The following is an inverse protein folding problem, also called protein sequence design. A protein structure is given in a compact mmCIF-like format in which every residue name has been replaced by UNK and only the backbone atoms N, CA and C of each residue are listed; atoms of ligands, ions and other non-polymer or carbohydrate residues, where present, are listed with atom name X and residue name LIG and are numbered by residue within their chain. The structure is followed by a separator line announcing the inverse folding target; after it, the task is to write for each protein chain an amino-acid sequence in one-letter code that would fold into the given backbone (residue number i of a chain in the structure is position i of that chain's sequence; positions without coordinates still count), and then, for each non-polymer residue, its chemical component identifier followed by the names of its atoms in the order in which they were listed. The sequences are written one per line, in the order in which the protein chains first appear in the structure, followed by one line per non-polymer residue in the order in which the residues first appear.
data_IF_295931250489
#
_entry.id   IF_295931250489
#
_cell.length_a   1.000
_cell.length_b   1.000
_cell.length_c   1.000
_cell.angle_alpha   90.00
_cell.angle_beta   90.00
_cell.angle_gamma   90.00
#
_symmetry.space_group_name_H-M   'P 1'
#
loop_
_entity.id
_entity.type
_entity.pdbx_description
1 polymer ?
#
# COMPACT_ATOMS: atom_id res chain seq x y z
N UNK A 1 9.44 -11.83 -24.80
CA UNK A 1 7.79 -12.42 -24.92
C UNK A 1 7.17 -11.06 -23.88
N UNK A 2 5.73 -10.67 -24.15
CA UNK A 2 5.62 -9.72 -24.24
C UNK A 2 4.52 -10.28 -22.87
N UNK A 3 4.49 -9.38 -21.46
CA UNK A 3 4.30 -10.12 -20.07
C UNK A 3 2.87 -8.85 -19.91
N UNK A 4 2.74 -8.04 -20.40
CA UNK A 4 2.11 -6.37 -20.45
C UNK A 4 0.50 -6.69 -19.31
N UNK A 5 0.15 -7.86 -19.75
CA UNK A 5 -1.32 -8.16 -19.63
C UNK A 5 -1.09 -8.99 -18.34
N UNK A 6 -0.19 -10.07 -18.21
CA UNK A 6 0.17 -10.67 -16.49
C UNK A 6 0.80 -9.60 -15.58
N UNK A 7 1.42 -9.03 -16.06
CA UNK A 7 1.78 -7.42 -14.86
C UNK A 7 0.64 -6.93 -14.50
N UNK A 8 0.10 -6.10 -16.02
CA UNK A 8 -1.24 -5.44 -15.11
C UNK A 8 -2.40 -6.09 -14.30
N UNK A 9 -2.34 -7.92 -14.53
CA UNK A 9 -3.34 -8.22 -13.66
C UNK A 9 -2.83 -8.50 -12.59
N UNK A 10 -1.32 -8.74 -12.02
CA UNK A 10 -0.55 -9.21 -10.94
C UNK A 10 -0.84 -7.76 -10.17
N UNK A 11 -0.46 -6.57 -10.55
CA UNK A 11 -0.75 -5.14 -10.22
C UNK A 11 -1.96 -4.78 -9.43
N UNK A 12 -2.75 -4.95 -10.41
CA UNK A 12 -4.28 -5.08 -9.79
C UNK A 12 -4.77 -5.37 -8.64
N UNK A 13 -4.44 -6.92 -8.96
CA UNK A 13 -4.52 -8.09 -7.90
C UNK A 13 -3.75 -7.72 -5.99
N UNK A 14 -2.42 -7.27 -6.58
CA UNK A 14 -1.72 -6.81 -5.52
C UNK A 14 -2.03 -5.55 -4.91
N UNK A 15 -2.81 -4.33 -5.39
CA UNK A 15 -3.30 -3.30 -4.93
C UNK A 15 -4.67 -3.57 -4.21
N UNK A 16 -5.18 -4.50 -5.02
CA UNK A 16 -6.68 -4.71 -4.28
C UNK A 16 -6.17 -5.42 -2.99
N UNK A 17 -5.50 -6.05 -2.59
CA UNK A 17 -4.74 -7.21 -1.34
C UNK A 17 -4.75 -5.85 -0.09
N UNK A 18 -3.55 -4.98 -0.77
CA UNK A 18 -2.95 -3.77 -0.04
C UNK A 18 -4.71 -3.29 0.79
N UNK A 19 -5.47 -2.97 -0.28
CA UNK A 19 -6.84 -2.12 0.15
C UNK A 19 -7.24 -2.41 1.44
N UNK A 20 -7.83 -4.12 1.02
CA UNK A 20 -8.33 -5.20 1.92
C UNK A 20 -8.19 -5.17 2.95
N UNK A 21 -6.72 -5.63 3.13
CA UNK A 21 -5.59 -5.43 4.44
C UNK A 21 -5.42 -3.85 5.12
N UNK A 22 -5.70 -2.91 4.58
CA UNK A 22 -5.88 -1.66 5.17
C UNK A 22 -6.83 -1.20 5.72
N UNK A 23 -7.82 -2.01 4.99
CA UNK A 23 -9.58 -1.50 5.41
C UNK A 23 -9.73 -2.37 6.85
N UNK A 24 -9.14 -3.57 6.67
CA UNK A 24 -8.98 -4.39 7.93
C UNK A 24 -8.59 -3.82 9.44
N UNK A 25 -7.69 -3.23 9.06
CA UNK A 25 -6.55 -2.57 10.30
C UNK A 25 -7.50 -1.16 10.88
N UNK A 26 -7.74 -0.61 9.61
CA UNK A 26 -8.85 0.48 9.77
C UNK A 26 -9.84 0.57 11.01
N UNK A 27 -10.53 -0.95 10.32
CA UNK A 27 -11.85 -1.33 10.85
C UNK A 27 -11.38 -2.07 12.48
N UNK A 28 -10.83 -2.31 12.96
CA UNK A 28 -10.56 -2.28 14.33
C UNK A 28 -9.99 -1.25 15.08
N UNK A 29 -9.48 0.20 14.03
CA UNK A 29 -9.04 1.62 15.00
C UNK A 29 -10.54 2.01 15.41
N UNK A 30 -11.92 1.54 14.46
CA UNK A 30 -12.74 2.22 14.77
C UNK A 30 -13.50 1.39 15.66
N UNK A 31 -13.78 0.21 15.37
CA UNK A 31 -14.09 -0.39 16.83
C UNK A 31 -13.94 -0.20 18.37
N UNK A 32 -12.35 0.18 18.29
CA UNK A 32 -12.23 0.60 19.68
C UNK A 32 -12.08 2.76 19.31
N UNK A 33 -13.22 3.02 18.96
CA UNK A 33 -13.32 4.64 19.19
C UNK A 33 -12.23 5.48 18.21
N UNK A 34 -11.42 5.05 17.16
CA UNK A 34 -10.23 5.79 16.56
C UNK A 34 -10.39 5.86 15.32
N UNK A 35 -10.35 6.98 14.76
CA UNK A 35 -10.35 7.93 13.66
C UNK A 35 -8.93 7.21 12.56
N UNK A 36 -8.08 6.75 13.31
CA UNK A 36 -6.62 6.71 12.49
C UNK A 36 -7.11 5.83 11.46
N UNK A 37 -6.48 6.51 10.02
CA UNK A 37 -6.76 5.68 8.76
C UNK A 37 -5.02 5.39 7.67
N UNK A 38 -5.31 5.15 6.88
CA UNK A 38 -3.80 4.57 6.28
C UNK A 38 -3.32 5.92 5.38
N UNK A 39 -2.09 6.47 5.74
CA UNK A 39 -1.73 7.68 4.70
C UNK A 39 -0.78 7.08 4.09
N UNK A 40 -1.56 7.01 2.46
CA UNK A 40 -0.47 6.47 1.40
C UNK A 40 0.47 7.42 1.37
N UNK A 41 1.63 7.24 0.65
CA UNK A 41 2.96 7.65 0.23
C UNK A 41 3.33 6.47 -1.39
N UNK A 42 3.02 7.96 -2.59
CA UNK A 42 3.56 6.74 -3.97
C UNK A 42 5.32 7.23 -3.82
N UNK A 43 5.87 6.40 -4.20
CA UNK A 43 7.19 6.89 -4.20
C UNK A 43 8.07 6.15 -5.65
N UNK A 44 9.02 6.29 -6.22
CA UNK A 44 9.65 5.51 -7.59
C UNK A 44 10.94 5.88 -7.37
N UNK A 45 11.64 4.35 -7.54
CA UNK A 45 13.26 4.55 -7.10
C UNK A 45 13.83 4.79 -8.98
N UNK A 46 15.08 6.05 -8.03
CA UNK A 46 15.84 6.32 -9.20
C UNK A 46 16.61 5.86 -9.67
N UNK A 47 16.98 5.65 -10.82
CA UNK A 47 18.63 5.17 -11.24
C UNK A 47 19.26 6.06 -11.77
N UNK A 48 20.35 5.18 -11.75
CA UNK A 48 21.82 5.91 -12.26
C UNK A 48 21.78 6.25 -13.33
N UNK A 49 21.58 5.78 -14.44
CA UNK A 49 20.75 5.88 -15.87
C UNK A 49 19.61 6.34 -16.07
N UNK A 50 19.19 7.00 -15.50
CA UNK A 50 17.57 7.41 -15.45
C UNK A 50 16.68 6.48 -16.22
N UNK A 51 16.53 5.20 -16.40
CA UNK A 51 15.45 4.25 -16.68
C UNK A 51 14.67 3.78 -15.51
N UNK A 52 13.46 3.47 -15.76
CA UNK A 52 12.57 3.15 -15.19
C UNK A 52 13.01 2.23 -13.81
N UNK A 53 13.02 2.63 -12.59
CA UNK A 53 13.25 1.74 -11.18
C UNK A 53 12.36 1.24 -11.05
N UNK A 54 10.98 1.14 -11.26
CA UNK A 54 9.89 0.88 -10.74
C UNK A 54 9.61 1.84 -9.75
N UNK A 55 8.80 1.05 -8.60
CA UNK A 55 7.89 2.40 -7.52
C UNK A 55 6.71 1.44 -6.64
N UNK A 56 5.78 1.91 -5.96
CA UNK A 56 5.00 1.72 -5.32
C UNK A 56 4.66 2.52 -4.54
N UNK A 57 3.37 2.23 -3.53
CA UNK A 57 2.75 3.00 -2.58
C UNK A 57 2.52 2.40 -1.01
N UNK A 58 3.78 3.22 0.07
CA UNK A 58 3.79 2.87 1.34
C UNK A 58 2.48 3.29 1.59
N UNK A 59 1.59 2.43 2.49
CA UNK A 59 0.68 3.07 3.17
C UNK A 59 1.33 2.74 4.78
N UNK A 60 0.49 3.77 5.68
CA UNK A 60 1.42 4.07 7.06
C UNK A 60 0.61 4.27 8.09
N UNK A 61 0.01 3.75 9.01
CA UNK A 61 -1.09 4.29 9.79
C UNK A 61 -0.41 4.16 11.14
N UNK A 62 -0.65 5.01 12.22
CA UNK A 62 -0.66 5.13 13.64
C UNK A 62 -1.87 5.66 14.71
N UNK A 63 -2.17 4.91 15.27
CA UNK A 63 -3.72 4.61 15.90
C UNK A 63 -3.68 4.25 17.65
N UNK A 64 -4.72 4.15 17.89
CA UNK A 64 -5.03 3.24 19.06
C UNK A 64 -4.40 2.16 19.67
N UNK A 65 -5.34 1.51 18.48
CA UNK A 65 -4.76 -0.50 18.83
C UNK A 65 -3.68 -0.44 18.27
N UNK A 66 -3.01 0.11 17.54
CA UNK A 66 -1.54 0.09 16.59
C UNK A 66 -1.00 1.19 16.83
N UNK A 67 -0.16 1.22 17.45
CA UNK A 67 1.35 2.01 17.67
C UNK A 67 1.51 2.60 16.62
N UNK A 68 1.76 1.52 15.99
CA UNK A 68 2.24 1.64 14.09
C UNK A 68 1.63 0.24 13.09
N UNK A 69 1.84 0.56 11.90
CA UNK A 69 1.29 -0.17 10.88
C UNK A 69 1.86 -0.20 9.53
N UNK A 70 2.18 -0.85 8.93
CA UNK A 70 2.76 -0.37 7.09
C UNK A 70 2.05 -1.91 6.56
N UNK A 71 1.49 -1.08 4.91
CA UNK A 71 1.39 -1.93 4.38
C UNK A 71 2.36 -1.75 3.01
N UNK A 72 3.01 -2.12 2.06
CA UNK A 72 3.25 -2.46 0.96
C UNK A 72 3.29 -3.09 -0.30
#
# INVERSE_FOLDING_TARGET
MDWTQQTEQARTWFESLRDRICAEFEAIEREMGSEAEFAYTPWQRETDDGSEGGGGVRGVMKGKVFEKVGVN
#
